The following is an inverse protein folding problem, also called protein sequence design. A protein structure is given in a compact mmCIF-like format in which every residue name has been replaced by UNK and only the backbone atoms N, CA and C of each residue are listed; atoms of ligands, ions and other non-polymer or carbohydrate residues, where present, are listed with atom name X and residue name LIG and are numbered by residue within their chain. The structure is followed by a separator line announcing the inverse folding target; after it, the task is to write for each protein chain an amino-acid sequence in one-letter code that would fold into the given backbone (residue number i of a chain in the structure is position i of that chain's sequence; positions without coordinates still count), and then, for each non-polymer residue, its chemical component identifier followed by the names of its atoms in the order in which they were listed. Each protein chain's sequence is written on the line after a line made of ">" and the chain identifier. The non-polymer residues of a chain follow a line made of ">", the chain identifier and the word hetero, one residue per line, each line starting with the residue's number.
data_IF_101006510885
#
_entry.id   IF_101006510885
#
_cell.length_a   1.000
_cell.length_b   1.000
_cell.length_c   1.000
_cell.angle_alpha   90.00
_cell.angle_beta   90.00
_cell.angle_gamma   90.00
#
_symmetry.space_group_name_H-M   'P 1'
#
loop_
_entity.id
_entity.type
_entity.pdbx_description
1 polymer ?
#
# COMPACT_ATOMS: atom_id res chain seq x y z
N UNK A 1 2.24 30.78 3.49
CA UNK A 1 2.15 29.84 2.52
C UNK A 1 1.76 28.21 2.64
N UNK A 2 0.63 27.65 1.53
CA UNK A 2 0.45 26.44 1.83
C UNK A 2 1.29 24.99 0.21
N UNK A 3 1.84 25.62 -0.39
CA UNK A 3 2.64 24.65 -0.89
C UNK A 3 3.58 23.95 -0.52
N UNK A 4 3.81 22.17 -0.87
CA UNK A 4 4.19 21.34 -0.24
C UNK A 4 5.89 21.73 -0.39
N UNK A 5 6.18 21.47 0.87
CA UNK A 5 8.06 21.45 0.95
C UNK A 5 8.52 20.10 1.84
N UNK A 6 8.56 19.10 0.15
CA UNK A 6 9.67 18.15 0.83
C UNK A 6 10.97 18.10 0.32
N UNK A 7 12.05 17.79 1.41
CA UNK A 7 13.68 17.91 0.61
C UNK A 7 14.34 16.30 0.96
N UNK A 8 15.39 15.96 0.34
CA UNK A 8 15.88 15.24 -0.13
C UNK A 8 17.44 15.77 0.38
N UNK A 9 18.42 15.32 0.97
CA UNK A 9 19.83 15.48 1.04
C UNK A 9 20.75 13.50 0.38
N UNK A 10 21.64 13.94 -0.14
CA UNK A 10 22.10 12.53 -0.31
C UNK A 10 23.70 12.43 0.22
N UNK A 11 24.46 13.65 0.76
CA UNK A 11 25.75 14.26 1.06
C UNK A 11 25.35 14.59 2.69
N UNK A 12 25.00 13.79 3.17
CA UNK A 12 24.74 14.42 4.96
C UNK A 12 24.62 15.93 4.97
N UNK A 13 23.57 16.58 4.24
CA UNK A 13 22.80 18.07 4.24
C UNK A 13 24.08 18.58 3.57
N UNK A 14 24.55 18.91 3.17
CA UNK A 14 25.19 19.82 2.14
C UNK A 14 24.77 20.31 1.29
N UNK A 15 23.77 19.80 0.53
CA UNK A 15 22.99 19.57 -0.57
C UNK A 15 21.49 19.19 -0.51
N UNK A 16 20.75 19.87 -1.57
CA UNK A 16 19.18 19.43 -0.54
C UNK A 16 18.74 19.63 -1.81
N UNK A 17 17.92 18.53 -2.50
CA UNK A 17 16.98 18.49 -3.43
C UNK A 17 15.09 19.18 -3.27
N UNK A 18 14.51 19.60 -3.64
CA UNK A 18 13.24 19.67 -3.31
C UNK A 18 12.60 18.05 -4.01
N UNK A 19 11.81 17.78 -3.50
CA UNK A 19 11.29 16.30 -3.65
C UNK A 19 9.16 16.41 -3.46
N UNK A 20 8.77 17.17 -4.49
CA UNK A 20 7.31 16.96 -4.84
C UNK A 20 6.46 17.22 -5.76
N UNK A 21 7.03 16.06 -6.40
CA UNK A 21 6.72 16.05 -8.10
C UNK A 21 5.43 15.00 -7.71
N UNK A 22 3.83 15.39 -8.41
CA UNK A 22 2.70 14.48 -8.05
C UNK A 22 2.25 14.87 -7.03
N UNK A 23 2.54 15.66 -5.91
CA UNK A 23 2.08 15.93 -4.40
C UNK A 23 1.12 17.74 -4.88
N UNK A 24 -0.55 17.18 -4.59
CA UNK A 24 -1.30 18.56 -5.53
C UNK A 24 -0.87 19.60 -4.63
N UNK A 25 -1.24 21.17 -5.27
CA UNK A 25 -1.08 22.15 -4.55
C UNK A 25 -1.88 22.62 -3.66
N UNK A 26 -1.62 22.88 -2.31
CA UNK A 26 -2.77 22.97 -0.77
C UNK A 26 -2.09 22.09 0.17
N UNK A 27 -1.96 20.94 -0.59
CA UNK A 27 -1.38 19.59 -0.12
C UNK A 27 0.00 19.69 0.45
N UNK A 28 0.12 20.72 1.61
CA UNK A 28 1.59 21.03 2.40
C UNK A 28 1.77 19.58 3.53
N UNK A 29 3.17 19.08 3.41
CA UNK A 29 3.41 18.48 4.20
C UNK A 29 3.69 18.78 5.35
N UNK A 30 3.16 17.70 6.49
CA UNK A 30 3.43 17.32 7.68
C UNK A 30 4.06 16.29 8.13
N UNK A 31 4.17 15.18 7.89
CA UNK A 31 5.17 14.32 8.41
C UNK A 31 5.86 13.01 6.82
N UNK A 32 6.96 12.98 7.17
CA UNK A 32 7.32 11.76 6.17
C UNK A 32 7.87 10.54 6.83
N UNK A 33 8.29 8.93 6.63
CA UNK A 33 9.03 8.12 6.73
C UNK A 33 9.09 7.21 5.81
N UNK A 34 10.04 6.83 5.84
CA UNK A 34 11.31 5.88 5.04
C UNK A 34 10.26 4.68 5.91
N UNK A 35 10.27 3.53 5.14
CA UNK A 35 10.15 2.12 5.11
C UNK A 35 11.55 1.66 5.89
N UNK A 36 11.53 1.25 6.66
CA UNK A 36 12.74 0.64 7.34
C UNK A 36 13.25 -0.55 6.87
N UNK A 37 12.31 -1.41 5.92
CA UNK A 37 12.70 -2.91 5.23
C UNK A 37 12.94 -2.51 3.56
N UNK A 38 12.31 -1.78 3.28
CA UNK A 38 12.39 -0.82 1.70
C UNK A 38 13.00 0.40 1.42
N UNK A 39 14.36 0.12 1.43
CA UNK A 39 14.74 1.95 1.10
C UNK A 39 14.07 2.58 -0.10
N UNK A 40 13.78 3.70 -0.01
CA UNK A 40 12.95 4.52 -1.03
C UNK A 40 11.52 4.39 -0.99
N UNK A 41 10.92 3.27 -0.15
CA UNK A 41 10.03 3.58 -0.10
C UNK A 41 9.02 4.72 0.69
N UNK A 42 8.42 5.39 0.84
CA UNK A 42 8.22 6.58 1.27
C UNK A 42 6.42 7.22 1.39
N UNK A 43 6.31 6.88 2.83
CA UNK A 43 5.16 7.61 3.44
C UNK A 43 5.37 9.40 3.77
N UNK A 44 3.98 9.86 3.15
CA UNK A 44 3.74 11.58 3.62
C UNK A 44 2.51 11.53 4.00
N UNK A 45 2.66 12.32 5.45
CA UNK A 45 1.34 12.67 5.24
C UNK A 45 1.46 14.32 4.97
N UNK A 46 -0.08 14.74 4.82
CA UNK A 46 -0.29 15.72 4.68
C UNK A 46 -1.26 16.83 5.03
N UNK A 47 -1.97 17.82 4.59
CA UNK A 47 -3.13 18.27 5.59
C UNK A 47 -4.41 17.47 4.61
N UNK A 48 -4.34 16.88 3.37
CA UNK A 48 -5.21 16.51 2.34
C UNK A 48 -5.69 15.19 2.15
N UNK A 49 -4.58 14.39 3.77
CA UNK A 49 -4.15 13.01 3.18
C UNK A 49 -3.53 12.14 3.42
N UNK A 50 -2.76 11.39 2.71
CA UNK A 50 -1.36 10.36 2.22
C UNK A 50 -0.88 10.45 1.21
N UNK A 51 0.57 10.57 0.69
CA UNK A 51 1.07 10.06 -0.41
C UNK A 51 1.73 8.59 -0.03
N UNK A 52 2.15 8.37 -1.10
CA UNK A 52 3.29 7.10 -1.17
C UNK A 52 4.30 7.72 -2.48
N UNK A 53 5.30 7.49 -2.08
CA UNK A 53 6.79 7.18 -3.49
C UNK A 53 7.08 5.71 -2.95
N UNK A 54 7.42 5.21 -3.89
CA UNK A 54 8.69 4.08 -4.20
C UNK A 54 9.94 4.06 -5.29
N UNK A 55 10.34 5.22 -5.00
CA UNK A 55 11.38 5.82 -6.14
C UNK A 55 11.91 6.95 -5.17
N UNK A 56 12.06 7.15 -3.85
CA UNK A 56 12.76 7.64 -2.87
C UNK A 56 12.19 9.09 -2.85
N UNK A 57 11.22 9.84 -3.56
CA UNK A 57 10.37 10.80 -3.28
C UNK A 57 10.33 11.37 -4.81
N UNK A 58 11.09 11.05 -5.87
CA UNK A 58 10.89 11.56 -7.21
C UNK A 58 9.72 11.68 -7.49
N UNK A 59 8.97 10.69 -7.20
CA UNK A 59 7.33 11.09 -7.97
C UNK A 59 6.56 10.37 -6.66
N UNK A 60 5.72 11.26 -6.15
CA UNK A 60 4.60 10.73 -5.27
C UNK A 60 3.09 10.58 -5.72
N UNK A 61 2.45 9.56 -5.54
CA UNK A 61 1.07 9.78 -5.60
C UNK A 61 0.36 9.36 -4.60
N UNK A 62 -1.39 9.82 -4.74
CA UNK A 62 -2.01 9.34 -3.78
C UNK A 62 -2.06 8.41 -3.00
N UNK A 63 -2.10 8.44 -1.89
CA UNK A 63 -2.51 6.73 -1.18
C UNK A 63 -3.65 6.86 -0.36
N UNK A 64 -5.18 7.32 -0.74
CA UNK A 64 -6.30 7.70 0.18
C UNK A 64 -6.95 6.79 0.25
N UNK A 65 -7.10 5.57 -0.22
CA UNK A 65 -8.06 4.29 -0.48
C UNK A 65 -9.22 4.98 0.47
N UNK A 66 -9.96 4.66 1.51
CA UNK A 66 -10.79 4.58 2.17
C UNK A 66 -10.95 6.14 2.99
N UNK A 67 -9.63 6.39 3.40
CA UNK A 67 -9.27 7.59 4.23
C UNK A 67 -10.09 8.83 4.09
N UNK A 68 -10.94 9.28 4.65
CA UNK A 68 -11.52 10.89 4.31
C UNK A 68 -10.60 12.02 4.01
N UNK A 69 -11.05 12.90 3.32
CA UNK A 69 -10.14 14.16 3.18
C UNK A 69 -9.82 14.42 5.09
N UNK A 70 -9.04 14.82 5.65
CA UNK A 70 -8.08 14.88 7.11
C UNK A 70 -6.60 15.25 6.77
N UNK A 71 -6.31 15.86 7.54
CA UNK A 71 -5.05 16.42 8.18
C UNK A 71 -4.34 15.15 9.01
N UNK A 72 -3.36 14.71 7.98
CA UNK A 72 -2.64 13.91 8.93
C UNK A 72 -1.37 14.50 9.63
N UNK A 73 -1.21 14.61 11.08
CA UNK A 73 -0.75 15.11 11.90
C UNK A 73 0.60 14.10 12.54
N UNK A 74 0.66 13.12 12.10
CA UNK A 74 1.89 12.18 12.16
C UNK A 74 1.67 10.88 11.39
N UNK A 75 2.65 10.16 11.13
CA UNK A 75 2.96 8.93 10.84
C UNK A 75 3.96 8.02 11.06
N UNK A 76 3.39 6.52 11.52
CA UNK A 76 4.45 5.39 11.92
C UNK A 76 4.98 4.38 11.04
N UNK A 77 5.45 3.91 11.05
CA UNK A 77 5.64 2.54 10.11
C UNK A 77 6.01 1.57 11.31
N UNK A 78 4.78 0.54 11.76
CA UNK A 78 5.66 -0.35 12.45
C UNK A 78 4.99 -1.57 11.92
N UNK A 79 6.09 -2.76 11.94
CA UNK A 79 5.99 -3.90 11.63
C UNK A 79 5.79 -3.71 9.98
N UNK A 80 4.27 -4.00 9.39
CA UNK A 80 3.93 -4.32 8.46
C UNK A 80 3.08 -3.26 7.98
N UNK A 81 2.88 -2.40 8.98
CA UNK A 81 1.58 -1.52 8.80
C UNK A 81 2.24 -0.02 8.99
N UNK A 82 1.32 0.92 8.54
CA UNK A 82 1.04 2.49 8.44
C UNK A 82 0.37 2.89 9.92
N UNK A 83 0.54 3.90 10.48
CA UNK A 83 -0.24 3.89 11.38
C UNK A 83 -0.20 5.33 11.28
N UNK A 84 -1.81 6.13 10.79
CA UNK A 84 -1.54 7.45 11.03
C UNK A 84 -2.49 8.14 12.03
N UNK A 85 -2.12 9.57 13.17
CA UNK A 85 -3.02 10.17 13.72
C UNK A 85 -3.41 11.57 13.13
N UNK A 86 -4.44 11.07 12.69
CA UNK A 86 -5.57 12.09 11.79
C UNK A 86 -5.70 13.61 12.91
N UNK A 87 -6.28 14.70 12.60
CA UNK A 87 -6.80 15.59 13.08
C UNK A 87 -8.10 15.60 13.17
N UNK A 88 -8.69 15.05 14.16
CA UNK A 88 -10.29 15.13 14.14
C UNK A 88 -11.11 13.92 14.10
N UNK A 89 -10.15 12.77 13.46
CA UNK A 89 -10.45 11.86 12.86
C UNK A 89 -9.79 10.08 13.08
N UNK A 90 -9.37 10.29 14.80
CA UNK A 90 -8.68 9.43 15.70
C UNK A 90 -7.43 8.80 14.74
N UNK A 91 -7.22 7.55 14.72
CA UNK A 91 -6.38 6.84 14.35
C UNK A 91 -6.73 5.70 13.10
N UNK A 92 -6.00 5.89 12.37
CA UNK A 92 -6.05 5.53 11.24
C UNK A 92 -5.12 4.06 10.56
N UNK A 93 -5.06 3.04 10.22
CA UNK A 93 -4.04 1.70 10.09
C UNK A 93 -4.23 1.42 8.56
N UNK A 94 -3.35 1.40 8.08
CA UNK A 94 -3.09 0.87 7.27
C UNK A 94 -2.50 -0.53 7.42
N UNK A 95 -3.17 -1.99 7.41
CA UNK A 95 -2.56 -3.00 7.53
C UNK A 95 -1.79 -3.70 6.15
N UNK A 96 -0.75 -3.66 6.52
CA UNK A 96 0.17 -4.65 5.31
C UNK A 96 0.20 -4.30 4.64
N UNK A 97 1.55 -3.66 4.21
CA UNK A 97 2.09 -2.66 3.75
C UNK A 97 3.71 -3.48 2.55
N UNK A 98 2.94 -5.29 3.18
CA UNK A 98 4.32 -6.21 2.54
C UNK A 98 3.77 -5.85 0.64
N UNK A 99 2.73 -5.90 0.01
CA UNK A 99 2.99 -5.97 -1.19
C UNK A 99 3.49 -4.16 -2.08
N UNK A 100 3.71 -3.63 -1.22
CA UNK A 100 4.27 -1.98 -1.32
C UNK A 100 5.72 -2.37 -1.33
N UNK A 101 6.30 -3.34 -0.45
CA UNK A 101 7.62 -3.85 -0.71
C UNK A 101 7.81 -4.32 -1.83
N UNK A 102 7.43 -4.94 -2.14
CA UNK A 102 7.60 -6.12 -3.29
C UNK A 102 6.92 -5.12 -4.89
N UNK A 103 6.14 -4.12 -4.70
CA UNK A 103 6.27 -3.42 -6.14
C UNK A 103 7.63 -2.89 -6.62
N UNK A 104 7.70 -3.12 -7.93
CA UNK A 104 8.84 -2.82 -8.32
C UNK A 104 8.51 -1.75 -9.67
N UNK A 105 9.20 -1.03 -10.22
CA UNK A 105 8.89 -0.78 -11.64
C UNK A 105 8.71 -1.17 -12.59
N UNK A 106 9.39 -2.55 -12.75
CA UNK A 106 9.65 -3.40 -13.81
C UNK A 106 8.12 -4.64 -13.35
N UNK A 107 7.79 -4.90 -12.69
CA UNK A 107 6.80 -5.74 -12.71
C UNK A 107 5.19 -4.95 -12.47
N UNK A 108 5.34 -3.81 -11.76
CA UNK A 108 4.59 -2.96 -12.57
C UNK A 108 3.65 -2.63 -13.75
N UNK A 109 4.93 -3.08 -14.78
CA UNK A 109 4.51 -3.15 -15.95
C UNK A 109 3.99 -4.68 -16.46
N UNK A 110 3.98 -5.35 -15.73
CA UNK A 110 3.42 -6.82 -15.99
C UNK A 110 1.92 -6.72 -15.83
N UNK A 111 1.32 -7.59 -16.94
CA UNK A 111 -0.33 -7.19 -16.60
C UNK A 111 -0.79 -7.98 -15.41
N UNK A 112 -0.18 -8.84 -14.53
CA UNK A 112 -0.65 -9.51 -12.91
C UNK A 112 0.41 -9.34 -12.03
N UNK A 113 0.38 -9.25 -10.90
CA UNK A 113 2.08 -9.69 -10.11
C UNK A 113 1.08 -10.14 -9.34
N UNK A 114 1.38 -11.25 -8.56
CA UNK A 114 1.06 -12.27 -7.31
C UNK A 114 2.38 -11.83 -6.18
N UNK A 115 2.12 -11.38 -5.39
CA UNK A 115 2.89 -11.11 -4.24
C UNK A 115 3.30 -12.11 -3.82
N UNK A 116 4.20 -12.55 -3.18
CA UNK A 116 4.65 -13.78 -2.31
C UNK A 116 3.69 -13.19 -0.80
N UNK A 117 3.31 -13.93 -0.14
CA UNK A 117 2.74 -13.87 0.95
C UNK A 117 3.52 -13.76 2.32
N UNK A 118 3.13 -12.86 3.11
CA UNK A 118 3.82 -13.10 4.57
C UNK A 118 3.95 -14.38 5.14
N UNK A 119 4.60 -14.71 5.66
CA UNK A 119 4.73 -16.21 6.76
C UNK A 119 3.24 -16.11 7.54
N UNK A 120 2.76 -17.44 6.97
CA UNK A 120 1.50 -17.76 7.64
C UNK A 120 1.43 -19.53 9.00
N UNK A 121 1.33 -18.84 10.19
CA UNK A 121 1.60 -20.08 11.09
C UNK A 121 0.23 -20.72 11.06
N UNK A 122 0.22 -22.06 10.74
CA UNK A 122 -1.00 -23.09 11.22
C UNK A 122 -1.58 -22.59 12.49
N UNK A 123 -3.16 -22.73 12.46
CA UNK A 123 -3.64 -22.35 13.80
C UNK A 123 -3.90 -20.59 14.37
N UNK A 124 -2.40 -19.99 13.91
CA UNK A 124 -2.50 -19.15 14.30
C UNK A 124 -2.91 -17.92 13.79
N UNK A 125 -2.65 -17.77 12.39
CA UNK A 125 -2.75 -16.77 11.23
C UNK A 125 -2.84 -17.27 9.84
N UNK A 126 -3.77 -16.47 9.15
CA UNK A 126 -4.39 -16.34 8.01
C UNK A 126 -3.32 -16.48 6.89
N UNK A 127 -3.39 -17.30 5.78
CA UNK A 127 -2.45 -16.91 4.31
C UNK A 127 -3.16 -16.09 3.54
N UNK A 128 -2.77 -14.60 3.35
CA UNK A 128 -3.52 -13.54 2.40
C UNK A 128 -3.24 -13.73 1.54
N UNK A 129 -3.40 -14.09 0.47
CA UNK A 129 -2.50 -13.50 -1.33
C UNK A 129 -3.52 -12.88 -1.70
N UNK A 130 -2.63 -11.47 -1.78
CA UNK A 130 -1.97 -10.39 -2.85
C UNK A 130 -1.94 -10.10 -3.71
N UNK A 131 -2.48 -9.44 -5.05
CA UNK A 131 -2.18 -9.56 -5.97
C UNK A 131 -2.19 -7.71 -7.02
N UNK A 132 -1.71 -7.46 -7.84
CA UNK A 132 -1.71 -6.18 -8.13
C UNK A 132 -1.91 -6.24 -9.44
N UNK A 133 -2.93 -5.88 -10.77
CA UNK A 133 -3.29 -6.06 -11.96
C UNK A 133 -3.48 -4.45 -12.52
N UNK A 134 -2.59 -4.48 -13.45
CA UNK A 134 -2.19 -3.40 -14.47
C UNK A 134 -3.53 -2.56 -14.86
N UNK A 135 -4.65 -3.57 -15.59
CA UNK A 135 -5.74 -3.13 -15.94
C UNK A 135 -6.94 -3.98 -15.21
N UNK A 136 -8.07 -3.26 -15.14
CA UNK A 136 -8.87 -3.90 -14.74
C UNK A 136 -9.56 -5.13 -15.87
N UNK A 137 -9.83 -6.27 -15.00
CA UNK A 137 -10.16 -8.00 -15.87
C UNK A 137 -11.12 -8.45 -15.26
N UNK A 138 -12.26 -8.98 -16.48
CA UNK A 138 -13.33 -9.95 -15.73
C UNK A 138 -12.97 -10.96 -15.02
N UNK A 139 -12.05 -11.58 -14.69
CA UNK A 139 -11.94 -12.55 -13.54
C UNK A 139 -10.39 -12.85 -13.41
N UNK A 140 -10.16 -13.36 -11.93
CA UNK A 140 -8.90 -13.76 -11.71
C UNK A 140 -9.14 -14.96 -10.99
N UNK A 141 -8.23 -15.96 -11.30
CA UNK A 141 -8.23 -17.71 -10.65
C UNK A 141 -6.44 -17.57 -10.18
N UNK A 142 -6.75 -17.61 -8.89
CA UNK A 142 -5.32 -18.30 -7.99
C UNK A 142 -5.42 -19.71 -7.84
N UNK A 143 -4.25 -20.64 -7.81
CA UNK A 143 -4.17 -21.78 -8.03
C UNK A 143 -3.15 -22.24 -6.72
N UNK A 144 -3.47 -22.93 -5.86
CA UNK A 144 -2.29 -23.38 -5.25
C UNK A 144 -1.88 -24.73 -5.23
N UNK A 145 -1.12 -25.24 -5.41
CA UNK A 145 -0.04 -26.21 -6.26
C UNK A 145 0.71 -26.77 -5.01
N UNK A 146 0.79 -28.58 -4.84
CA UNK A 146 1.91 -28.73 -4.30
C UNK A 146 3.75 -28.92 -5.02
N UNK A 147 4.30 -29.47 -4.31
CA UNK A 147 5.53 -29.27 -4.91
C UNK A 147 5.43 -29.72 -6.24
N UNK A 148 4.58 -30.91 -6.56
CA UNK A 148 4.86 -31.98 -7.37
C UNK A 148 3.86 -30.93 -8.78
N UNK A 149 3.27 -29.91 -8.22
CA UNK A 149 2.70 -29.41 -9.43
C UNK A 149 1.05 -29.77 -9.37
N UNK A 150 0.61 -30.65 -8.37
CA UNK A 150 -0.87 -30.92 -8.44
C UNK A 150 -1.52 -29.79 -7.75
N UNK A 151 -2.84 -29.81 -8.02
CA UNK A 151 -3.67 -29.09 -7.85
C UNK A 151 -4.10 -29.09 -6.32
N UNK A 152 -4.35 -28.59 -5.40
CA UNK A 152 -4.83 -28.71 -4.08
C UNK A 152 -5.95 -27.45 -3.85
N UNK A 153 -5.66 -26.03 -4.68
CA UNK A 153 -7.02 -25.55 -4.19
C UNK A 153 -7.10 -24.39 -5.40
N UNK A 154 -8.06 -24.05 -5.59
CA UNK A 154 -8.48 -23.08 -6.62
C UNK A 154 -9.20 -21.94 -6.04
N UNK A 155 -8.79 -20.98 -6.31
CA UNK A 155 -10.24 -19.16 -5.70
C UNK A 155 -9.84 -18.51 -7.48
N UNK A 156 -11.51 -18.68 -7.19
CA UNK A 156 -11.91 -17.76 -8.72
C UNK A 156 -12.59 -16.69 -7.68
N UNK A 157 -12.20 -15.14 -8.42
CA UNK A 157 -12.48 -13.68 -8.31
C UNK A 157 -13.49 -13.18 -9.75
N UNK A 158 -14.71 -13.07 -9.26
CA UNK A 158 -15.39 -12.00 -10.32
C UNK A 158 -15.28 -10.50 -9.96
N UNK A 159 -15.31 -9.73 -10.99
CA UNK A 159 -15.28 -8.58 -10.96
C UNK A 159 -16.66 -7.86 -10.42
N UNK A 160 -17.39 -8.45 -9.91
CA UNK A 160 -18.52 -8.12 -8.93
C UNK A 160 -18.60 -6.87 -8.36
N UNK A 161 -19.40 -5.64 -8.22
CA UNK A 161 -19.23 -4.82 -7.95
C UNK A 161 -19.45 -5.00 -6.50
N UNK A 162 -18.06 -4.99 -5.61
CA UNK A 162 -18.94 -5.48 -4.32
C UNK A 162 -19.77 -4.10 -3.57
N UNK A 163 -20.84 -4.45 -2.81
CA UNK A 163 -21.76 -3.12 -3.08
C UNK A 163 -21.43 -2.41 -1.75
N UNK A 164 -21.22 -1.29 -1.71
CA UNK A 164 -20.93 0.09 -0.62
C UNK A 164 -20.83 -0.63 0.99
N UNK A 165 -20.02 -1.57 1.71
CA UNK A 165 -20.29 -1.95 2.94
C UNK A 165 -20.08 -3.38 3.25
N UNK A 166 -18.78 -3.18 3.50
CA UNK A 166 -17.77 -3.84 4.26
C UNK A 166 -16.58 -3.88 4.60
N UNK A 167 -16.06 -3.10 5.72
CA UNK A 167 -14.44 -3.33 6.33
C UNK A 167 -13.59 -4.50 6.52
N UNK A 168 -12.85 -4.18 6.19
CA UNK A 168 -11.57 -5.39 5.51
C UNK A 168 -11.47 -6.51 6.81
N UNK A 169 -11.92 -7.53 6.36
CA UNK A 169 -12.22 -8.65 7.61
C UNK A 169 -13.54 -9.50 6.95
N UNK A 170 -14.29 -9.57 5.39
CA UNK A 170 -15.43 -10.54 5.15
C UNK A 170 -14.35 -11.61 4.34
N UNK A 171 -13.53 -12.37 4.81
CA UNK A 171 -13.14 -13.74 3.87
C UNK A 171 -14.14 -14.31 3.33
N UNK A 172 -14.86 -14.36 1.96
CA UNK A 172 -15.55 -15.41 1.35
C UNK A 172 -15.29 -16.48 1.90
N UNK A 173 -16.39 -17.01 2.41
CA UNK A 173 -16.32 -18.39 2.82
C UNK A 173 -16.12 -19.59 1.52
N UNK A 174 -15.45 -20.27 1.46
CA UNK A 174 -15.39 -21.28 0.23
C UNK A 174 -16.85 -22.10 -0.18
N UNK A 175 -16.94 -21.53 -0.55
CA UNK A 175 -18.13 -22.79 -1.53
C UNK A 175 -17.54 -23.85 -1.43
N UNK A 176 -17.80 -24.82 -0.96
CA UNK A 176 -17.48 -26.59 -1.14
C UNK A 176 -18.65 -27.20 -2.11
N UNK A 177 -17.75 -27.93 -3.43
CA UNK A 177 -18.60 -28.33 -3.82
C UNK A 177 -17.72 -29.84 -4.02
#
# INVERSE_FOLDING_TARGET
>A
DRQPYVYRTRDFGKTWTKIVTGIADGHFARAVREDHVRPGLLFLGTEHGVYVSFDAGDHWQPLQLNLPDTPIRDLVIKDNDVVLGTHGRGFWILDDIHPFRQLTPDNRKQAAVLFKPADAMRGVTTAVFQYYLQEKIDSVKIEILDAQGKLIQAFKGDNAPRGSGGGPGAGSKPGVE
#
